data_IF_888695672009
#
_entry.id   IF_888695672009
#
_cell.length_a   1.000
_cell.length_b   1.000
_cell.length_c   1.000
_cell.angle_alpha   90.00
_cell.angle_beta   90.00
_cell.angle_gamma   90.00
#
_symmetry.space_group_name_H-M   'P 1'
#
loop_
_entity.id
_entity.type
_entity.pdbx_description
1 polymer ?
#
# COMPACT_ATOMS: atom_id res chain seq x y z
N UNK A 1 15.44 15.66 -43.21
CA UNK A 1 13.96 15.49 -42.51
C UNK A 1 14.00 14.46 -41.16
N UNK A 2 13.76 14.95 -40.38
CA UNK A 2 14.46 14.31 -38.89
C UNK A 2 13.31 12.65 -38.77
N UNK A 3 13.98 11.59 -38.83
CA UNK A 3 13.29 10.00 -38.10
C UNK A 3 13.39 10.02 -36.90
N UNK A 4 13.54 10.58 -35.77
CA UNK A 4 13.39 10.28 -34.46
C UNK A 4 11.73 11.11 -34.22
N UNK A 5 11.09 11.51 -34.20
CA UNK A 5 9.89 12.02 -34.16
C UNK A 5 8.91 10.94 -34.69
N UNK A 6 9.04 10.33 -35.36
CA UNK A 6 8.01 9.18 -35.97
C UNK A 6 8.27 8.02 -34.95
N UNK A 7 9.51 7.52 -34.33
CA UNK A 7 9.52 6.75 -33.41
C UNK A 7 9.07 6.67 -32.23
N UNK A 8 10.04 8.04 -31.97
CA UNK A 8 9.07 8.74 -30.55
C UNK A 8 7.21 8.42 -30.20
N UNK A 9 7.04 9.02 -31.64
CA UNK A 9 5.39 9.30 -31.75
C UNK A 9 4.56 7.98 -31.57
N UNK A 10 5.63 6.88 -32.27
CA UNK A 10 4.88 5.37 -31.89
C UNK A 10 5.27 5.06 -30.76
N UNK A 11 6.23 5.00 -30.16
CA UNK A 11 6.48 4.22 -28.82
C UNK A 11 5.72 5.43 -27.89
N UNK A 12 5.03 6.09 -27.56
CA UNK A 12 3.78 7.15 -26.99
C UNK A 12 2.53 6.48 -27.36
N UNK A 13 2.44 6.11 -28.50
CA UNK A 13 0.84 5.56 -28.49
C UNK A 13 1.16 4.26 -28.78
N UNK A 14 1.87 3.38 -28.40
CA UNK A 14 1.89 2.00 -28.36
C UNK A 14 1.74 1.88 -26.41
N UNK A 15 2.76 2.53 -26.08
CA UNK A 15 2.56 2.78 -24.14
C UNK A 15 1.01 3.16 -23.74
N UNK A 16 0.35 4.42 -24.53
CA UNK A 16 -0.86 5.15 -24.34
C UNK A 16 -1.60 3.67 -24.27
N UNK A 17 -1.82 3.15 -25.75
CA UNK A 17 -2.75 2.09 -26.39
C UNK A 17 -2.56 0.93 -25.59
N UNK A 18 -1.64 0.23 -25.09
CA UNK A 18 -1.22 -0.38 -23.72
C UNK A 18 -1.74 0.02 -22.63
N UNK A 19 -1.58 1.05 -21.83
CA UNK A 19 -2.48 1.38 -20.97
C UNK A 19 -4.15 1.24 -21.08
N UNK A 20 -4.52 1.75 -22.53
CA UNK A 20 -5.63 1.61 -22.85
C UNK A 20 -6.35 -0.05 -22.91
N UNK A 21 -5.36 -0.79 -23.30
CA UNK A 21 -5.64 -1.98 -23.53
C UNK A 21 -5.24 -2.75 -22.09
N UNK A 22 -4.55 -2.51 -21.23
CA UNK A 22 -4.94 -2.66 -20.12
C UNK A 22 -6.03 -2.39 -19.00
N UNK A 23 -6.55 -1.71 -19.46
CA UNK A 23 -7.99 -0.85 -18.68
C UNK A 23 -9.16 -1.33 -19.68
N UNK A 24 -8.99 -1.49 -20.49
CA UNK A 24 -9.92 -2.09 -21.25
C UNK A 24 -9.75 -3.96 -21.87
N UNK A 25 -10.20 -4.57 -21.50
CA UNK A 25 -9.67 -6.25 -21.32
C UNK A 25 -9.72 -6.52 -22.92
N UNK A 26 -8.99 -6.06 -23.79
CA UNK A 26 -9.54 -6.83 -24.97
C UNK A 26 -9.00 -8.13 -24.95
N UNK A 27 -9.57 -8.90 -25.06
CA UNK A 27 -9.65 -9.83 -25.43
C UNK A 27 -9.27 -10.27 -27.22
N UNK A 28 -8.11 -10.45 -27.23
CA UNK A 28 -7.28 -10.56 -28.79
C UNK A 28 -7.32 -12.41 -28.14
N UNK A 29 -8.52 -12.71 -29.20
CA UNK A 29 -8.60 -14.14 -29.71
C UNK A 29 -8.09 -14.93 -30.60
N UNK A 30 -6.93 -14.88 -30.26
CA UNK A 30 -5.47 -15.61 -30.90
C UNK A 30 -5.82 -17.00 -31.15
N UNK A 31 -7.04 -17.58 -31.33
CA UNK A 31 -7.33 -18.91 -31.31
C UNK A 31 -7.88 -18.62 -32.74
N UNK A 32 -7.87 -18.13 -33.74
CA UNK A 32 -9.23 -17.23 -34.60
C UNK A 32 -7.76 -17.63 -36.03
N UNK A 33 -6.43 -17.58 -35.84
CA UNK A 33 -5.59 -16.99 -37.11
C UNK A 33 -4.17 -18.39 -36.30
N UNK A 34 -4.75 -19.60 -36.45
CA UNK A 34 -3.93 -20.84 -36.27
C UNK A 34 -2.96 -20.97 -37.79
N UNK A 35 -3.52 -21.09 -38.58
CA UNK A 35 -2.87 -21.25 -40.23
C UNK A 35 -1.72 -20.22 -40.79
N UNK A 36 -1.49 -18.95 -39.93
CA UNK A 36 -0.95 -17.66 -41.08
C UNK A 36 0.18 -17.43 -40.43
N UNK A 37 1.55 -17.86 -40.26
CA UNK A 37 2.65 -17.93 -39.26
C UNK A 37 3.22 -16.79 -39.42
N UNK A 38 2.64 -15.62 -40.40
CA UNK A 38 3.19 -14.21 -40.02
C UNK A 38 2.16 -13.95 -38.53
N UNK A 39 0.80 -13.89 -38.50
CA UNK A 39 0.31 -13.45 -37.64
C UNK A 39 0.33 -14.08 -36.03
N UNK A 40 1.39 -15.57 -36.20
CA UNK A 40 1.50 -16.33 -35.25
C UNK A 40 2.66 -15.36 -34.44
N UNK A 41 3.61 -15.04 -35.18
CA UNK A 41 4.81 -14.00 -35.09
C UNK A 41 4.15 -12.47 -34.38
N UNK A 42 3.43 -12.37 -34.98
CA UNK A 42 2.32 -10.43 -34.57
C UNK A 42 1.94 -10.72 -33.33
N UNK A 43 1.39 -12.31 -33.02
CA UNK A 43 0.73 -12.73 -31.52
C UNK A 43 1.34 -12.41 -30.49
N UNK A 44 3.06 -13.33 -31.05
CA UNK A 44 4.27 -13.94 -30.08
C UNK A 44 4.63 -12.34 -29.46
N UNK A 45 5.18 -11.83 -30.29
CA UNK A 45 5.73 -9.70 -30.63
C UNK A 45 4.43 -9.09 -29.70
N UNK A 46 3.60 -9.30 -29.74
CA UNK A 46 2.40 -8.40 -29.18
C UNK A 46 2.29 -9.26 -27.57
N UNK A 47 2.33 -10.07 -27.72
CA UNK A 47 2.04 -11.31 -26.11
C UNK A 47 3.56 -10.84 -25.37
N UNK A 48 4.80 -10.72 -26.24
CA UNK A 48 5.50 -10.38 -25.74
C UNK A 48 5.89 -9.07 -24.88
N UNK A 49 5.69 -8.20 -25.72
CA UNK A 49 5.55 -6.55 -25.50
C UNK A 49 4.84 -6.65 -24.33
N UNK A 50 3.06 -6.95 -24.18
CA UNK A 50 2.84 -7.01 -23.05
C UNK A 50 2.73 -7.56 -22.09
N UNK A 51 3.75 -8.40 -22.36
CA UNK A 51 4.27 -8.60 -20.66
C UNK A 51 5.18 -8.29 -20.05
N UNK A 52 6.10 -7.86 -21.09
CA UNK A 52 6.73 -6.67 -20.60
C UNK A 52 6.70 -5.64 -20.15
N UNK A 53 5.49 -5.16 -20.73
CA UNK A 53 4.79 -3.53 -20.19
C UNK A 53 4.21 -4.06 -18.53
N UNK A 54 3.41 -5.59 -18.32
CA UNK A 54 3.50 -5.90 -17.16
C UNK A 54 4.28 -5.91 -16.11
N UNK A 55 5.21 -6.49 -16.73
CA UNK A 55 6.47 -6.42 -15.58
C UNK A 55 6.77 -5.07 -15.06
N UNK A 56 7.21 -4.18 -15.74
CA UNK A 56 7.19 -2.79 -15.66
C UNK A 56 6.45 -1.93 -14.96
N UNK A 57 4.95 -2.53 -15.41
CA UNK A 57 4.19 -2.05 -14.49
C UNK A 57 4.39 -1.98 -12.45
N UNK A 58 4.41 -3.67 -12.47
CA UNK A 58 5.10 -4.15 -11.33
C UNK A 58 6.19 -3.61 -10.94
N UNK A 59 7.57 -3.24 -11.14
CA UNK A 59 8.68 -2.86 -10.96
C UNK A 59 8.17 -1.19 -10.32
N UNK A 60 7.55 -0.61 -10.71
CA UNK A 60 7.04 0.35 -10.63
C UNK A 60 5.99 0.48 -8.74
N UNK A 61 4.85 -0.14 -9.13
CA UNK A 61 4.66 -0.63 -8.14
C UNK A 61 4.91 -1.36 -6.57
N UNK A 62 5.98 -2.25 -7.03
CA UNK A 62 6.99 -2.35 -5.83
C UNK A 62 8.07 -1.21 -5.57
N UNK A 63 8.83 -0.01 -6.57
CA UNK A 63 9.76 0.87 -5.39
C UNK A 63 8.67 1.87 -4.94
N UNK A 64 7.09 1.66 -5.25
CA UNK A 64 5.95 2.83 -4.65
C UNK A 64 6.01 1.97 -3.12
N UNK A 65 5.44 0.76 -3.01
CA UNK A 65 5.43 0.00 -2.19
C UNK A 65 6.39 0.15 -0.97
N UNK A 66 7.72 -0.03 -1.66
CA UNK A 66 8.70 -0.14 -0.27
C UNK A 66 9.35 1.04 -0.28
N UNK A 67 9.30 2.19 -0.88
CA UNK A 67 9.61 3.51 -0.57
C UNK A 67 8.43 3.56 0.40
N UNK A 68 7.13 3.69 0.64
CA UNK A 68 6.12 3.90 1.90
C UNK A 68 6.92 3.03 2.89
N UNK A 69 6.92 1.51 2.56
CA UNK A 69 7.34 0.81 4.14
C UNK A 69 8.91 1.33 4.56
N UNK A 70 9.39 1.93 4.09
CA UNK A 70 10.79 2.88 3.97
C UNK A 70 10.71 3.85 4.84
N UNK A 71 9.86 4.53 4.80
CA UNK A 71 9.28 5.66 4.94
C UNK A 71 8.51 6.10 6.41
N UNK A 72 7.82 4.67 6.50
CA UNK A 72 7.27 4.10 7.75
C UNK A 72 8.23 3.42 8.83
N UNK A 73 8.63 2.54 8.39
CA UNK A 73 10.39 2.10 8.84
C UNK A 73 10.94 3.60 9.45
N UNK A 74 11.71 4.29 8.99
CA UNK A 74 12.14 5.42 9.35
C UNK A 74 11.67 6.31 10.40
N UNK A 75 9.78 6.66 9.92
CA UNK A 75 9.27 7.44 11.09
C UNK A 75 9.17 6.28 12.47
N UNK A 76 8.90 5.23 12.70
CA UNK A 76 9.24 4.20 13.57
C UNK A 76 10.49 4.60 14.40
N UNK A 77 11.56 4.19 13.53
CA UNK A 77 12.86 5.03 14.29
C UNK A 77 13.17 5.80 14.75
N UNK A 78 12.59 6.97 14.00
CA UNK A 78 12.54 8.55 14.71
C UNK A 78 11.67 8.34 15.54
N UNK A 79 10.91 7.77 16.19
CA UNK A 79 10.23 8.26 17.23
C UNK A 79 10.58 7.05 18.42
N UNK A 80 10.99 6.01 18.37
CA UNK A 80 12.53 5.15 19.28
C UNK A 80 13.80 6.06 19.53
N UNK A 81 14.03 6.93 18.80
CA UNK A 81 15.19 7.32 18.61
C UNK A 81 14.70 8.56 19.59
N UNK A 82 13.82 9.54 20.00
CA UNK A 82 13.45 10.56 20.28
C UNK A 82 13.15 10.03 21.73
N UNK A 83 12.52 8.61 22.02
CA UNK A 83 11.93 8.78 23.50
C UNK A 83 13.48 8.12 23.70
N UNK A 84 14.63 7.62 23.53
CA UNK A 84 15.53 7.68 24.17
C UNK A 84 16.11 9.06 24.71
N UNK A 85 15.95 9.90 24.09
CA UNK A 85 16.22 11.34 24.60
C UNK A 85 15.38 11.69 25.64
N UNK A 86 16.09 11.43 27.18
CA UNK A 86 15.07 11.35 28.68
C UNK A 86 14.67 12.61 28.87
N UNK A 87 13.84 12.62 28.65
CA UNK A 87 12.99 13.88 29.25
C UNK A 87 11.71 13.93 30.73
N UNK A 88 12.32 14.76 31.31
CA UNK A 88 11.84 14.53 32.72
C UNK A 88 10.63 14.85 33.15
N UNK A 89 9.78 15.06 32.31
CA UNK A 89 8.20 15.21 32.29
C UNK A 89 7.31 14.19 32.76
N UNK A 90 6.29 13.90 33.74
CA UNK A 90 5.92 13.28 34.29
C UNK A 90 4.78 12.57 32.99
N UNK A 91 4.25 13.54 32.39
CA UNK A 91 3.14 12.96 31.15
C UNK A 91 4.02 12.56 30.20
N UNK A 92 5.02 12.86 29.49
CA UNK A 92 5.75 11.71 28.42
C UNK A 92 5.72 10.47 29.12
N UNK A 93 6.70 10.26 30.21
CA UNK A 93 6.74 9.08 31.21
C UNK A 93 4.99 8.02 31.02
N UNK A 94 4.37 8.83 31.42
CA UNK A 94 2.40 8.13 31.44
C UNK A 94 2.64 7.34 29.99
N UNK A 95 2.94 8.63 29.02
CA UNK A 95 2.19 7.97 27.18
C UNK A 95 3.37 7.04 27.25
N UNK A 96 4.31 6.91 27.10
CA UNK A 96 5.25 5.91 27.28
C UNK A 96 5.10 4.68 27.42
N UNK A 97 4.76 4.37 28.76
CA UNK A 97 4.19 3.39 29.61
C UNK A 97 3.17 3.10 28.90
N UNK A 98 2.31 3.44 28.62
CA UNK A 98 0.76 3.29 28.14
C UNK A 98 0.70 3.53 26.23
N UNK A 99 1.80 3.26 25.91
CA UNK A 99 1.75 3.51 24.45
C UNK A 99 1.40 2.37 23.66
N UNK A 100 1.47 1.33 24.43
CA UNK A 100 1.09 -0.34 24.12
C UNK A 100 -0.77 -0.37 23.79
N UNK A 101 -1.41 0.74 24.65
CA UNK A 101 -2.81 1.08 24.61
C UNK A 101 -2.74 1.98 23.35
N UNK A 102 -2.33 2.70 22.69
CA UNK A 102 -2.38 3.28 21.72
C UNK A 102 -3.01 2.71 20.51
N UNK A 103 -4.07 3.02 19.73
CA UNK A 103 -4.22 2.70 18.60
C UNK A 103 -3.92 2.87 17.48
N UNK A 104 -2.90 4.17 17.54
CA UNK A 104 -1.78 4.15 16.46
C UNK A 104 -0.95 3.37 16.08
N UNK A 105 -0.33 2.43 16.86
CA UNK A 105 0.43 1.37 17.22
C UNK A 105 -0.15 0.43 16.46
N UNK A 106 -1.43 0.10 16.80
CA UNK A 106 -1.98 -1.01 16.38
C UNK A 106 -2.41 -0.90 14.92
N UNK A 107 -2.80 0.09 14.15
CA UNK A 107 -2.74 0.86 13.08
C UNK A 107 -1.21 0.61 12.38
N UNK A 108 -0.40 1.38 12.91
CA UNK A 108 1.00 0.96 12.04
C UNK A 108 1.51 -0.36 11.60
N UNK A 109 1.25 -1.32 13.09
CA UNK A 109 1.11 -2.65 12.78
C UNK A 109 0.68 -3.38 11.50
N UNK A 110 -0.33 -3.31 11.35
CA UNK A 110 -1.72 -3.61 10.43
C UNK A 110 -1.03 -2.84 9.71
N UNK A 111 -0.54 -1.56 9.02
CA UNK A 111 0.17 -0.91 7.81
C UNK A 111 1.25 -1.53 7.70
N UNK A 112 1.91 -1.54 8.16
CA UNK A 112 3.65 -2.12 7.87
C UNK A 112 3.44 -3.55 7.25
N UNK A 113 2.40 -4.36 8.41
CA UNK A 113 2.09 -5.89 7.86
C UNK A 113 1.21 -5.55 6.12
N UNK A 114 0.47 -4.79 5.85
CA UNK A 114 0.15 -4.61 4.70
C UNK A 114 0.80 -4.66 3.64
N UNK A 115 2.06 -3.38 3.82
CA UNK A 115 2.99 -3.08 2.87
C UNK A 115 4.18 -4.07 2.30
N UNK A 116 4.42 -4.80 3.77
CA UNK A 116 5.45 -5.83 3.59
C UNK A 116 4.77 -7.13 2.46
N UNK A 117 3.67 -7.30 3.04
CA UNK A 117 2.82 -8.39 2.08
C UNK A 117 2.57 -7.51 0.86
N UNK A 118 2.14 -6.63 0.39
CA UNK A 118 2.08 -5.75 -0.66
C UNK A 118 3.77 -6.23 -1.70
N UNK A 119 4.36 -5.43 -1.23
CA UNK A 119 6.14 -6.22 -2.13
C UNK A 119 6.21 -7.39 -1.95
N UNK A 120 6.31 -8.62 -0.79
CA UNK A 120 6.05 -9.73 -1.32
C UNK A 120 5.52 -10.39 -2.34
N UNK A 121 4.37 -9.66 -2.12
CA UNK A 121 3.23 -10.19 -3.61
C UNK A 121 3.49 -10.10 -4.19
N UNK A 122 3.81 -8.60 -5.07
CA UNK A 122 4.44 -8.37 -6.43
C UNK A 122 5.98 -8.71 -6.90
N UNK A 123 6.62 -8.93 -5.88
CA UNK A 123 8.19 -9.86 -5.84
C UNK A 123 7.48 -10.79 -6.39
N UNK A 124 6.76 -11.56 -6.01
CA UNK A 124 6.48 -13.03 -5.85
C UNK A 124 5.78 -13.32 -7.50
N UNK A 125 5.42 -12.63 -8.23
CA UNK A 125 4.67 -12.06 -9.55
C UNK A 125 5.90 -11.64 -10.63
N UNK A 126 6.61 -11.04 -10.73
CA UNK A 126 7.74 -11.04 -11.03
C UNK A 126 9.23 -11.45 -11.38
N UNK A 127 9.02 -12.61 -10.07
CA UNK A 127 10.19 -13.62 -9.92
C UNK A 127 9.61 -15.19 -10.33
N UNK A 128 8.15 -14.88 -10.77
CA UNK A 128 6.84 -16.40 -11.50
C UNK A 128 7.31 -17.55 -10.53
N UNK A 129 7.00 -16.80 -8.91
CA UNK A 129 7.11 -18.17 -8.03
C UNK A 129 5.92 -18.93 -8.20
N UNK A 130 5.84 -20.22 -7.85
CA UNK A 130 4.41 -20.84 -7.53
C UNK A 130 3.13 -20.13 -7.45
N UNK A 131 2.37 -21.13 -8.41
CA UNK A 131 0.90 -20.19 -8.94
C UNK A 131 0.03 -20.11 -7.18
N UNK A 132 0.47 -21.58 -6.25
CA UNK A 132 -0.06 -21.25 -4.74
C UNK A 132 0.87 -19.93 -4.22
N UNK A 133 2.43 -19.76 -3.79
CA UNK A 133 2.86 -18.66 -3.40
C UNK A 133 1.57 -17.28 -3.57
N UNK A 134 2.18 -17.45 -4.79
CA UNK A 134 1.01 -16.04 -5.59
C UNK A 134 -0.10 -15.71 -4.88
N UNK A 135 -1.08 -16.88 -4.87
CA UNK A 135 -2.17 -16.65 -4.39
C UNK A 135 -2.30 -16.41 -3.15
N UNK A 136 -1.57 -17.48 -2.39
CA UNK A 136 -1.48 -17.33 -0.56
C UNK A 136 -0.83 -15.60 -0.53
N UNK A 137 0.14 -15.29 -0.76
CA UNK A 137 0.31 -13.45 -0.84
C UNK A 137 -0.36 -12.56 -1.30
N UNK A 138 -1.59 -13.12 -2.25
CA UNK A 138 -2.45 -12.19 -2.61
C UNK A 138 -3.65 -11.63 -2.15
N UNK A 139 -3.88 -13.35 -1.61
CA UNK A 139 -5.08 -13.38 -0.68
C UNK A 139 -4.27 -12.81 0.60
N UNK A 140 -3.49 -13.09 1.22
CA UNK A 140 -2.91 -12.36 2.61
C UNK A 140 -3.33 -10.93 2.68
N UNK A 141 -2.60 -10.00 1.59
CA UNK A 141 -2.51 -8.89 1.41
C UNK A 141 -4.12 -8.41 1.19
N UNK A 142 -4.75 -9.00 0.34
CA UNK A 142 -6.20 -8.56 0.53
C UNK A 142 -6.94 -8.60 1.88
N UNK A 143 -6.85 -9.85 2.45
CA UNK A 143 -7.83 -9.80 4.15
C UNK A 143 -7.26 -8.81 4.92
N UNK A 144 -5.58 -8.80 5.07
CA UNK A 144 -4.99 -7.61 5.84
C UNK A 144 -5.57 -6.02 5.61
N UNK A 145 -5.39 -5.84 3.89
CA UNK A 145 -6.10 -4.39 3.87
C UNK A 145 -7.43 -4.35 4.10
N UNK A 146 -8.28 -5.40 3.64
CA UNK A 146 -10.14 -5.15 3.21
C UNK A 146 -10.50 -5.07 4.90
N UNK A 147 -9.44 -5.85 5.51
CA UNK A 147 -10.24 -6.42 6.91
C UNK A 147 -9.60 -5.07 7.99
N UNK A 148 -8.08 -4.62 7.98
CA UNK A 148 -7.93 -4.01 9.15
C UNK A 148 -7.31 -2.89 8.55
N UNK A 149 -6.50 -2.90 7.78
CA UNK A 149 -5.86 -1.64 7.33
C UNK A 149 -6.44 -0.13 6.82
N UNK A 150 -7.35 -0.55 6.02
CA UNK A 150 -8.47 0.10 5.24
C UNK A 150 -9.10 0.87 6.60
N UNK A 151 -9.75 0.25 7.34
CA UNK A 151 -11.19 0.44 8.72
C UNK A 151 -10.06 1.01 9.50
N UNK A 152 -9.02 0.92 10.23
CA UNK A 152 -7.89 1.29 11.04
C UNK A 152 -7.35 2.45 10.70
N UNK A 153 -6.87 2.67 9.23
CA UNK A 153 -6.10 3.70 8.87
C UNK A 153 -6.61 4.73 9.08
N UNK A 154 -8.13 4.54 8.32
CA UNK A 154 -9.58 5.80 8.22
C UNK A 154 -9.81 6.03 9.77
N UNK A 155 -9.90 4.85 10.52
CA UNK A 155 -10.51 5.79 12.20
C UNK A 155 -9.38 6.45 13.22
N UNK A 156 -8.25 6.29 12.48
CA UNK A 156 -7.46 6.99 13.18
C UNK A 156 -7.35 8.20 12.67
N UNK A 157 -6.83 8.30 11.01
CA UNK A 157 -6.71 9.96 10.42
C UNK A 157 -7.78 10.47 10.98
N UNK A 158 -9.33 10.09 11.19
CA UNK A 158 -10.18 10.57 11.41
C UNK A 158 -10.03 11.35 12.92
N UNK A 159 -10.54 10.19 13.65
CA UNK A 159 -10.14 10.48 14.82
C UNK A 159 -9.12 11.35 15.50
N UNK A 160 -8.01 11.53 15.12
CA UNK A 160 -6.46 12.29 15.20
C UNK A 160 -7.15 13.57 14.56
N UNK A 161 -7.59 14.07 13.36
CA UNK A 161 -7.91 15.29 13.14
C UNK A 161 -8.91 16.05 13.71
N UNK A 162 -9.97 15.20 14.22
CA UNK A 162 -10.84 15.61 14.73
C UNK A 162 -10.68 16.21 15.82
N UNK A 163 -10.02 15.34 16.78
CA UNK A 163 -9.65 16.05 18.13
C UNK A 163 -8.43 16.76 17.90
N UNK A 164 -7.71 16.89 17.36
CA UNK A 164 -6.58 17.97 16.80
C UNK A 164 -7.09 19.32 17.01
N UNK A 165 -8.18 19.00 15.50
CA UNK A 165 -9.03 20.78 15.51
C UNK A 165 -10.07 21.27 16.98
N UNK A 166 -10.14 20.61 17.57
CA UNK A 166 -11.26 20.66 18.26
C UNK A 166 -10.53 20.81 19.78
N UNK A 167 -9.23 20.37 20.28
CA UNK A 167 -8.71 20.69 21.24
C UNK A 167 -7.50 19.15 21.59
N UNK A 168 -6.14 20.12 20.86
CA UNK A 168 -5.17 19.45 20.72
C UNK A 168 -4.63 18.60 21.72
N UNK A 169 -4.30 19.69 22.93
CA UNK A 169 -3.82 19.22 24.18
C UNK A 169 -4.49 17.67 24.84
N UNK A 170 -5.38 17.21 24.06
CA UNK A 170 -6.59 15.79 24.43
C UNK A 170 -5.33 14.51 24.08
N UNK A 171 -4.63 14.49 22.74
CA UNK A 171 -3.87 13.79 22.38
C UNK A 171 -2.17 14.03 21.77
N UNK A 172 -1.80 15.30 21.93
CA UNK A 172 -0.73 16.09 21.71
C UNK A 172 -0.63 16.99 22.70
N UNK A 173 0.01 17.03 23.97
CA UNK A 173 -0.15 18.12 24.94
C UNK A 173 1.91 18.85 24.39
N UNK A 174 1.31 20.34 24.79
CA UNK A 174 2.36 21.26 24.62
C UNK A 174 4.20 20.61 25.03
N UNK A 175 3.90 19.41 26.28
CA UNK A 175 5.45 19.19 26.83
C UNK A 175 5.96 18.05 25.56
N UNK A 176 4.80 17.10 24.52
CA UNK A 176 5.03 16.46 23.85
C UNK A 176 5.70 17.13 22.92
N UNK A 177 5.08 18.34 22.57
CA UNK A 177 5.49 18.92 21.37
C UNK A 177 6.92 20.00 20.71
N UNK A 178 7.49 19.80 22.21
CA UNK A 178 9.34 19.98 22.76
C UNK A 178 10.07 18.62 21.82
N UNK A 179 9.94 17.56 22.19
CA UNK A 179 10.35 16.30 21.74
C UNK A 179 10.14 15.87 20.87
N UNK A 180 8.65 15.72 19.90
CA UNK A 180 8.00 14.99 19.06
C UNK A 180 7.48 16.31 17.88
N UNK A 181 8.19 16.51 16.48
CA UNK A 181 8.31 17.25 16.01
C UNK A 181 6.75 17.06 15.04
N UNK A 182 6.31 18.36 14.71
CA UNK A 182 5.36 17.99 13.93
C UNK A 182 5.71 17.30 12.35
N UNK A 183 6.46 17.22 11.68
CA UNK A 183 6.78 17.00 10.30
C UNK A 183 6.33 15.35 10.76
N UNK A 184 7.50 14.91 12.17
CA UNK A 184 6.93 13.39 12.40
C UNK A 184 5.06 12.74 12.75
N UNK A 185 4.89 14.06 13.08
CA UNK A 185 3.31 13.84 13.34
C UNK A 185 2.76 13.49 12.35
N UNK A 186 2.64 14.60 11.38
CA UNK A 186 2.05 14.23 10.32
C UNK A 186 2.53 13.44 9.39
N UNK A 187 3.76 12.66 9.46
CA UNK A 187 4.02 11.43 9.13
C UNK A 187 3.05 10.13 9.69
N UNK A 188 2.81 10.23 10.66
CA UNK A 188 2.23 8.96 11.37
C UNK A 188 0.40 9.41 11.15
N UNK A 189 0.10 10.63 10.93
CA UNK A 189 -0.96 10.33 10.84
C UNK A 189 -1.82 11.29 9.39
N UNK A 190 -1.15 11.43 8.67
CA UNK A 190 -1.76 11.92 7.27
C UNK A 190 -0.99 11.12 6.18
N UNK A 191 0.60 10.53 6.61
CA UNK A 191 0.86 9.98 5.04
C UNK A 191 0.52 8.77 5.54
N UNK A 192 0.08 8.17 6.46
CA UNK A 192 -1.06 6.61 6.37
C UNK A 192 -1.80 6.47 5.72
N UNK A 193 -2.14 7.28 5.23
CA UNK A 193 -3.46 7.59 3.77
C UNK A 193 -3.33 7.41 2.73
N UNK A 194 -1.82 7.76 2.30
CA UNK A 194 -1.03 7.23 1.01
C UNK A 194 -1.09 5.80 0.58
N UNK A 195 -0.51 4.77 1.35
CA UNK A 195 -0.48 3.12 1.04
C UNK A 195 -2.05 2.78 0.51
N UNK A 196 -3.02 3.43 1.42
CA UNK A 196 -3.85 3.38 1.58
C UNK A 196 -4.95 3.52 0.13
N UNK A 197 -4.80 5.09 -0.19
CA UNK A 197 -5.24 5.42 -1.29
C UNK A 197 -4.28 4.59 -3.23
N UNK A 198 -3.02 4.77 -2.69
CA UNK A 198 -2.42 3.94 -3.68
C UNK A 198 -2.97 2.24 -3.98
N UNK A 199 -3.30 1.59 -2.55
CA UNK A 199 -4.29 0.28 -3.14
C UNK A 199 -5.30 0.03 -3.26
N UNK A 200 -6.10 1.09 -3.28
CA UNK A 200 -7.46 1.42 -3.74
C UNK A 200 -7.46 1.76 -5.60
N UNK A 201 -6.24 2.78 -6.03
CA UNK A 201 -6.00 2.81 -6.97
C UNK A 201 -5.69 1.58 -7.86
N UNK A 202 -4.97 0.56 -6.95
CA UNK A 202 -4.56 0.07 -7.83
C UNK A 202 -4.99 -1.16 -8.69
N UNK A 203 -5.02 -1.78 -9.82
CA UNK A 203 -5.80 -2.83 -10.27
C UNK A 203 -5.96 -4.33 -9.01
N UNK A 204 -6.82 -4.08 -9.08
CA UNK A 204 -7.75 -5.00 -7.98
C UNK A 204 -7.62 -6.42 -8.58
N UNK A 205 -6.72 -7.17 -8.59
CA UNK A 205 -6.39 -8.36 -8.98
C UNK A 205 -7.22 -9.79 -7.95
N UNK A 206 -7.81 -9.18 -6.87
CA UNK A 206 -8.60 -10.29 -6.14
C UNK A 206 -9.81 -9.55 -5.83
N UNK A 207 -10.78 -10.21 -5.26
CA UNK A 207 -12.36 -9.94 -5.25
C UNK A 207 -12.05 -9.01 -3.68
N UNK A 208 -12.68 -8.19 -3.15
CA UNK A 208 -12.58 -7.69 -2.10
C UNK A 208 -13.14 -9.03 -1.08
N UNK A 209 -12.68 -8.93 0.03
CA UNK A 209 -12.79 -9.90 0.88
C UNK A 209 -14.52 -9.74 1.53
N UNK A 210 -15.25 -10.49 1.63
CA UNK A 210 -16.80 -10.82 1.85
C UNK A 210 -16.62 -9.95 3.15
N UNK A 211 -17.62 -8.77 3.17
CA UNK A 211 -18.18 -8.32 3.84
C UNK A 211 -18.64 -8.65 6.05
N UNK A 212 -19.12 -9.99 5.73
CA UNK A 212 -19.74 -10.56 6.87
C UNK A 212 -18.41 -11.01 6.95
N UNK A 213 -17.30 -11.35 6.41
CA UNK A 213 -15.57 -12.37 6.92
C UNK A 213 -15.19 -11.02 7.46
N UNK A 214 -14.64 -9.94 6.60
CA UNK A 214 -14.52 -8.80 7.41
C UNK A 214 -14.94 -8.24 8.58
N UNK A 215 -15.97 -7.66 8.70
CA UNK A 215 -16.93 -7.30 9.84
C UNK A 215 -16.94 -8.42 11.14
N UNK A 216 -16.89 -9.52 11.28
CA UNK A 216 -16.81 -10.32 11.96
C UNK A 216 -15.45 -10.07 12.50
N UNK A 217 -14.53 -10.33 11.68
CA UNK A 217 -12.76 -10.09 12.10
C UNK A 217 -12.28 -8.94 12.90
N UNK A 218 -13.18 -7.83 12.18
CA UNK A 218 -12.85 -6.64 12.96
C UNK A 218 -13.80 -6.44 14.62
N UNK A 219 -14.52 -7.04 14.56
CA UNK A 219 -14.79 -6.89 15.79
C UNK A 219 -14.99 -7.87 16.73
N UNK A 220 -13.99 -9.04 16.13
CA UNK A 220 -13.09 -9.78 17.17
C UNK A 220 -11.85 -8.75 17.63
N UNK A 221 -11.11 -8.50 16.81
CA UNK A 221 -9.55 -8.12 16.86
C UNK A 221 -10.35 -6.20 17.69
N UNK A 222 -11.24 -5.41 17.84
CA UNK A 222 -11.79 -4.39 18.38
C UNK A 222 -12.05 -4.81 20.05
N UNK A 223 -12.57 -6.42 20.11
CA UNK A 223 -12.86 -7.37 21.40
C UNK A 223 -11.61 -7.09 22.00
N UNK A 224 -10.53 -8.09 21.57
CA UNK A 224 -8.88 -7.85 21.61
C UNK A 224 -8.46 -6.87 21.59
N UNK A 225 -8.49 -5.83 21.07
CA UNK A 225 -8.05 -4.45 21.45
C UNK A 225 -8.37 -3.68 22.69
N UNK A 226 -10.01 -3.65 23.21
CA UNK A 226 -10.34 -3.15 24.61
C UNK A 226 -10.12 -3.99 25.90
N UNK A 227 -9.28 -5.72 25.57
CA UNK A 227 -9.18 -6.05 26.87
C UNK A 227 -7.11 -5.91 27.29
N UNK A 228 -6.63 -5.36 26.33
CA UNK A 228 -5.25 -5.32 25.98
C UNK A 228 -5.02 -3.77 26.66
#
# INVERSE_FOLDING_TARGET
>A
MSLPSIYLRYQSTVILNSFIASVVDYKFNASQYSHNISLQFYSREVKSCHRGAMISNRIWVILIYTVMLLAELYSLVGCHHLERLEYESHTIKIMHKYSWSFFTIWTFIMQMTFLGLAVSHEVSEVLNLSLSVRKKLGRARAVIFDTFTLPCTMLTVSVFWVIWHIDKELIFPSELSRVFPDWLNHMLHTFIVVPVVVEILAPKKYSFVDYKVAARTLFLFAVVYQIL
#
